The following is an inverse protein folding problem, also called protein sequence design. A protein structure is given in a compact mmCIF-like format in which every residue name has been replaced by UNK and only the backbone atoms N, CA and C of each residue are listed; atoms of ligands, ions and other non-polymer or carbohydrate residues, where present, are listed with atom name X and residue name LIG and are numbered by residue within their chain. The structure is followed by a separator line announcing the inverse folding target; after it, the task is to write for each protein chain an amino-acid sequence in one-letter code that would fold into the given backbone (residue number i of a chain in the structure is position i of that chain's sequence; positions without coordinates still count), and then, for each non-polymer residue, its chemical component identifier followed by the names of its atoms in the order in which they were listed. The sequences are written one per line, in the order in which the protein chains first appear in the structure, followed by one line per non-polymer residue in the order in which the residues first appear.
data_IF_308953583656
#
_entry.id   IF_308953583656
#
_cell.length_a   1.000
_cell.length_b   1.000
_cell.length_c   1.000
_cell.angle_alpha   90.00
_cell.angle_beta   90.00
_cell.angle_gamma   90.00
#
_symmetry.space_group_name_H-M   'P 1'
#
loop_
_entity.id
_entity.type
_entity.pdbx_description
1 polymer ?
#
# COMPACT_ATOMS: atom_id res chain seq x y z
N UNK A 1 16.77 -7.08 -1.32
CA UNK A 1 15.79 -7.83 -0.28
C UNK A 1 16.50 -9.31 -0.54
N UNK A 2 16.37 -9.94 0.75
CA UNK A 2 17.04 -11.02 1.55
C UNK A 2 16.33 -12.55 1.26
N UNK A 3 15.92 -12.12 -0.25
CA UNK A 3 15.37 -13.63 -0.69
C UNK A 3 14.32 -14.57 0.31
N UNK A 4 13.72 -13.73 1.05
CA UNK A 4 12.28 -14.09 1.79
C UNK A 4 10.96 -13.59 1.16
N UNK A 5 11.15 -13.01 0.14
CA UNK A 5 10.19 -12.09 -0.66
C UNK A 5 8.91 -12.85 -0.76
N UNK A 6 9.39 -14.56 -1.33
CA UNK A 6 8.98 -15.30 -2.11
C UNK A 6 7.93 -16.04 -0.84
N UNK A 7 8.07 -16.20 0.53
CA UNK A 7 7.43 -16.59 1.51
C UNK A 7 5.65 -15.68 1.90
N UNK A 8 6.07 -14.75 0.93
CA UNK A 8 4.52 -13.59 1.02
C UNK A 8 3.99 -13.96 -0.20
N UNK A 9 4.23 -14.89 -1.18
CA UNK A 9 3.43 -14.70 -2.26
C UNK A 9 2.22 -15.72 -1.85
N UNK A 10 0.93 -15.66 -2.78
CA UNK A 10 -0.14 -16.16 -2.71
C UNK A 10 0.59 -18.16 -3.04
N UNK A 11 0.25 -19.17 -2.30
CA UNK A 11 0.58 -20.11 -3.38
C UNK A 11 -0.35 -20.52 -4.87
N UNK A 12 -1.55 -19.75 -5.00
CA UNK A 12 -2.73 -19.80 -6.13
C UNK A 12 -1.83 -19.16 -6.97
N UNK A 13 -1.01 -17.97 -6.91
CA UNK A 13 -0.33 -17.38 -7.69
C UNK A 13 1.02 -17.47 -8.19
N UNK A 14 1.94 -19.30 -7.07
CA UNK A 14 2.88 -19.85 -7.15
C UNK A 14 2.84 -20.62 -8.81
N UNK A 15 2.91 -20.31 -10.25
CA UNK A 15 3.71 -19.91 -10.97
C UNK A 15 4.87 -19.93 -10.97
N UNK A 16 5.41 -20.89 -11.26
CA UNK A 16 7.13 -21.27 -10.83
C UNK A 16 8.60 -20.41 -11.94
N UNK A 17 7.57 -19.69 -12.92
CA UNK A 17 7.76 -19.45 -13.98
C UNK A 17 8.56 -17.47 -13.83
N UNK A 18 7.43 -17.08 -12.86
CA UNK A 18 7.47 -15.89 -12.43
C UNK A 18 8.11 -15.23 -10.95
N UNK A 19 8.97 -15.76 -10.50
CA UNK A 19 9.29 -15.28 -9.33
C UNK A 19 9.96 -14.35 -9.40
N UNK A 20 10.93 -13.93 -10.40
CA UNK A 20 11.49 -12.83 -10.58
C UNK A 20 9.87 -11.64 -10.63
N UNK A 21 8.80 -11.49 -11.35
CA UNK A 21 7.83 -10.64 -11.72
C UNK A 21 7.33 -9.97 -10.47
N UNK A 22 6.97 -11.67 -9.77
CA UNK A 22 5.97 -11.46 -8.57
C UNK A 22 6.93 -10.39 -7.37
N UNK A 23 8.18 -10.44 -7.51
CA UNK A 23 8.75 -9.70 -5.98
C UNK A 23 9.24 -8.56 -6.81
N UNK A 24 8.74 -8.25 -8.31
CA UNK A 24 9.21 -6.71 -8.61
C UNK A 24 7.96 -6.22 -8.09
N UNK A 25 6.25 -7.03 -8.99
CA UNK A 25 5.48 -6.56 -8.59
C UNK A 25 5.62 -5.83 -6.93
N UNK A 26 5.86 -6.62 -6.54
CA UNK A 26 5.81 -6.90 -4.72
C UNK A 26 6.73 -5.38 -4.10
N UNK A 27 7.81 -5.16 -4.80
CA UNK A 27 8.97 -4.43 -4.43
C UNK A 27 8.10 -2.83 -5.31
N UNK A 28 7.44 -3.30 -6.05
CA UNK A 28 6.93 -1.64 -7.08
C UNK A 28 5.82 -1.31 -5.85
N UNK A 29 4.91 -2.32 -5.70
CA UNK A 29 3.68 -2.24 -4.46
C UNK A 29 4.27 -1.22 -3.13
N UNK A 30 5.58 -1.92 -2.44
CA UNK A 30 5.69 -1.09 -1.75
C UNK A 30 6.68 0.25 -1.86
N UNK A 31 7.01 0.92 -3.09
CA UNK A 31 6.99 2.25 -3.29
C UNK A 31 6.13 2.58 -3.48
N UNK A 32 5.14 2.18 -3.72
CA UNK A 32 3.73 3.28 -4.12
C UNK A 32 3.30 3.56 -2.67
N UNK A 33 3.55 2.66 -1.74
CA UNK A 33 2.57 2.86 -0.22
C UNK A 33 3.77 3.80 0.97
N UNK A 34 4.67 4.58 0.12
CA UNK A 34 5.89 5.21 1.05
C UNK A 34 4.91 6.24 1.98
N UNK A 35 5.14 6.58 2.91
CA UNK A 35 4.93 7.90 3.81
C UNK A 35 5.02 9.36 3.19
N UNK A 36 6.02 9.60 2.65
CA UNK A 36 6.21 10.45 2.23
C UNK A 36 6.30 10.99 0.38
N UNK A 37 5.25 11.89 -0.42
CA UNK A 37 4.81 11.77 -1.52
C UNK A 37 6.18 11.78 -2.44
N UNK A 38 7.23 12.39 -2.09
CA UNK A 38 8.48 12.33 -3.15
C UNK A 38 9.30 10.55 -2.88
N UNK A 39 8.87 10.08 -2.45
CA UNK A 39 8.97 8.97 -2.42
C UNK A 39 8.39 7.87 -3.36
N UNK A 40 7.25 8.26 -3.61
CA UNK A 40 5.76 7.14 -4.55
C UNK A 40 6.53 7.26 -5.70
N UNK A 41 6.87 6.88 -6.90
CA UNK A 41 7.44 6.56 -8.35
C UNK A 41 6.25 7.36 -8.73
N UNK A 42 6.23 8.07 -10.14
CA UNK A 42 5.07 8.40 -11.04
C UNK A 42 4.79 7.60 -11.47
N UNK A 43 3.42 7.62 -12.17
CA UNK A 43 2.91 6.29 -13.06
C UNK A 43 3.56 5.60 -14.09
N UNK A 44 4.60 6.74 -14.84
CA UNK A 44 5.07 6.45 -15.85
C UNK A 44 6.47 5.67 -15.30
N UNK A 45 7.27 6.34 -14.42
CA UNK A 45 7.92 5.10 -13.51
C UNK A 45 7.40 3.64 -13.48
N UNK A 46 6.46 3.18 -13.01
CA UNK A 46 5.73 2.18 -12.37
C UNK A 46 5.28 1.15 -13.55
N UNK A 47 4.98 2.22 -14.71
CA UNK A 47 5.56 1.24 -16.12
C UNK A 47 6.20 0.79 -16.40
N UNK A 48 7.48 1.86 -16.28
CA UNK A 48 8.47 1.35 -17.18
C UNK A 48 8.52 0.33 -16.68
N UNK A 49 9.07 0.38 -14.61
CA UNK A 49 9.05 -0.84 -14.09
C UNK A 49 8.77 -2.26 -14.47
N UNK A 50 7.22 -2.01 -14.66
CA UNK A 50 6.56 -3.02 -15.11
C UNK A 50 7.01 -4.06 -16.41
N UNK A 51 7.35 -3.26 -17.04
CA UNK A 51 7.89 -3.40 -18.69
C UNK A 51 9.50 -3.57 -18.39
N UNK A 52 10.12 -3.85 -17.08
CA UNK A 52 11.49 -4.56 -17.10
C UNK A 52 11.95 -3.15 -18.13
N UNK A 53 12.06 -2.25 -18.38
CA UNK A 53 12.73 -0.87 -19.19
C UNK A 53 13.66 -0.21 -17.63
N UNK A 54 12.80 0.32 -16.60
CA UNK A 54 14.00 0.79 -15.51
C UNK A 54 13.94 -0.61 -14.37
N UNK A 55 14.76 -0.78 -13.36
CA UNK A 55 14.88 -1.67 -12.55
C UNK A 55 14.44 -0.35 -11.24
N UNK A 56 13.86 -0.98 -10.63
CA UNK A 56 13.38 -0.66 -9.16
C UNK A 56 14.46 -0.45 -8.37
N UNK A 57 15.17 0.97 -8.63
CA UNK A 57 16.50 0.97 -7.95
C UNK A 57 16.48 1.45 -6.21
N UNK A 58 15.04 1.80 -6.09
CA UNK A 58 15.41 2.26 -4.39
C UNK A 58 14.81 0.71 -3.68
N UNK A 59 15.57 0.74 -2.38
CA UNK A 59 14.88 -0.02 -1.47
C UNK A 59 13.62 0.87 -0.81
N UNK A 60 12.55 -0.09 -0.38
CA UNK A 60 11.34 0.71 0.04
C UNK A 60 11.76 1.17 1.64
N UNK A 61 11.15 2.44 1.55
CA UNK A 61 11.61 3.11 3.16
C UNK A 61 10.02 2.48 3.72
N UNK A 62 9.97 3.92 4.77
CA UNK A 62 8.58 3.18 5.61
C UNK A 62 7.43 3.46 5.02
N UNK A 63 6.40 2.57 4.93
CA UNK A 63 4.58 2.84 4.69
C UNK A 63 3.99 3.86 5.63
N UNK A 64 3.21 4.73 4.76
CA UNK A 64 2.28 5.37 5.43
C UNK A 64 1.39 5.25 6.71
N UNK A 65 1.30 3.77 7.01
CA UNK A 65 0.35 3.50 7.71
C UNK A 65 1.39 2.54 8.68
N UNK A 66 2.58 2.57 8.85
CA UNK A 66 3.59 2.43 10.07
C UNK A 66 3.39 2.25 11.34
N UNK A 67 3.32 1.57 12.37
CA UNK A 67 3.02 1.78 13.83
C UNK A 67 4.46 2.56 14.46
N UNK A 68 4.06 3.99 14.62
CA UNK A 68 5.09 4.70 14.83
C UNK A 68 6.39 3.98 16.27
N UNK A 69 7.02 3.19 16.26
CA UNK A 69 7.81 2.72 17.39
C UNK A 69 8.19 3.56 18.05
N UNK A 70 8.69 4.80 17.86
CA UNK A 70 9.42 5.82 18.45
C UNK A 70 8.58 6.82 19.43
N UNK A 71 6.99 6.59 19.58
CA UNK A 71 6.35 7.29 20.17
C UNK A 71 6.06 6.75 22.12
N UNK A 72 6.72 7.45 22.89
CA UNK A 72 6.43 6.87 24.19
C UNK A 72 4.73 7.21 24.27
N UNK A 73 4.06 6.66 25.33
CA UNK A 73 2.87 7.33 25.77
C UNK A 73 2.80 8.16 26.20
N UNK A 74 1.22 8.95 25.89
CA UNK A 74 1.48 10.42 26.06
C UNK A 74 1.39 11.49 25.16
N UNK A 75 0.55 12.26 24.25
CA UNK A 75 -0.57 13.07 24.94
C UNK A 75 -1.83 12.80 23.71
N UNK A 76 -3.18 12.76 24.53
CA UNK A 76 -4.34 12.80 23.79
C UNK A 76 -4.71 14.13 23.57
N UNK A 77 -4.10 15.06 22.48
CA UNK A 77 -5.02 15.97 22.31
C UNK A 77 -6.39 15.80 21.49
N UNK A 78 -7.44 16.46 22.36
CA UNK A 78 -8.45 16.38 22.14
C UNK A 78 -9.25 16.56 21.05
N UNK A 79 -9.57 15.79 20.43
CA UNK A 79 -11.18 15.76 19.52
C UNK A 79 -12.39 15.58 20.07
N UNK A 80 -13.03 16.21 20.90
CA UNK A 80 -14.52 15.32 21.01
C UNK A 80 -15.05 14.84 20.36
N UNK A 81 -14.78 13.70 20.11
CA UNK A 81 -15.56 12.48 19.76
C UNK A 81 -15.36 11.20 20.58
N UNK A 82 -16.81 10.68 21.48
CA UNK A 82 -16.24 9.74 21.99
C UNK A 82 -17.23 8.44 21.27
N UNK A 83 -16.38 7.77 21.01
CA UNK A 83 -16.92 5.91 20.30
C UNK A 83 -15.75 5.46 19.22
N UNK A 84 -14.38 5.17 19.91
CA UNK A 84 -14.09 3.56 19.06
C UNK A 84 -14.87 2.62 19.15
N UNK A 85 -15.41 2.38 17.90
CA UNK A 85 -16.45 1.32 17.53
C UNK A 85 -16.76 1.36 16.31
N UNK A 86 -16.11 0.35 15.77
CA UNK A 86 -16.21 -0.15 14.07
C UNK A 86 -17.75 0.95 13.76
N UNK A 87 -17.53 0.70 12.37
CA UNK A 87 -17.93 1.87 10.65
C UNK A 87 -18.43 3.29 11.60
N UNK A 88 -16.99 4.11 10.06
CA UNK A 88 -17.68 5.49 9.70
C UNK A 88 -19.14 4.85 9.09
N UNK A 89 -20.32 5.33 9.43
CA UNK A 89 -21.09 4.96 8.69
C UNK A 89 -21.16 6.52 7.60
N UNK A 90 -20.72 6.18 6.22
CA UNK A 90 -20.89 7.05 5.06
C UNK A 90 -22.60 7.28 4.61
N UNK A 91 -23.04 8.34 5.43
CA UNK A 91 -24.86 8.73 4.79
C UNK A 91 -24.70 8.48 3.87
N UNK A 92 -25.29 7.65 3.01
CA UNK A 92 -25.54 7.13 1.87
C UNK A 92 -26.80 8.06 1.44
N UNK A 93 -26.75 8.80 0.48
CA UNK A 93 -28.08 9.78 -0.15
C UNK A 93 -28.13 8.76 -1.54
N UNK A 94 -29.21 7.77 -1.42
CA UNK A 94 -29.82 7.09 -2.39
C UNK A 94 -30.62 7.98 -3.34
N UNK A 95 -30.11 8.11 -4.61
CA UNK A 95 -31.50 8.70 -5.22
C UNK A 95 -31.66 8.00 -6.33
N UNK A 96 -33.61 7.55 -5.87
CA UNK A 96 -33.66 6.88 -6.80
C UNK A 96 -34.37 7.00 -8.23
N UNK A 97 -34.21 6.31 -9.33
CA UNK A 97 -34.25 6.25 -10.89
C UNK A 97 -35.60 6.01 -11.35
N UNK A 98 -36.18 7.05 -11.71
CA UNK A 98 -37.63 6.16 -11.80
C UNK A 98 -37.67 6.25 -13.46
N UNK A 99 -38.27 4.87 -13.71
CA UNK A 99 -38.48 3.83 -15.20
C UNK A 99 -38.98 5.13 -16.02
N UNK A 100 -38.49 5.00 -17.46
CA UNK A 100 -39.46 5.53 -18.40
C UNK A 100 -40.54 4.81 -18.87
#
# INVERSE_FOLDING_TARGET
MDGRGMEFIDPALDDSVSGCKLLRCMGIGLLCVQEKQEDRPSMLEVLSMLKNEIEPNMAPKKPAFSIRADRPDAEQTSCSCPQYTHSSCVDSTISEVEPR
#
